data_IF_344904539793
#
_entry.id   IF_344904539793
#
_cell.length_a   1.000
_cell.length_b   1.000
_cell.length_c   1.000
_cell.angle_alpha   90.00
_cell.angle_beta   90.00
_cell.angle_gamma   90.00
#
_symmetry.space_group_name_H-M   'P 1'
#
loop_
_entity.id
_entity.type
_entity.pdbx_description
1 polymer ?
#
# COMPACT_ATOMS: atom_id res chain seq x y z
N UNK A 1 -2.74 3.52 -17.03
CA UNK A 1 -3.16 2.14 -16.26
C UNK A 1 -3.84 2.12 -14.67
N UNK A 2 -2.35 2.99 -14.26
CA UNK A 2 -2.49 3.66 -12.75
C UNK A 2 -3.50 4.24 -12.33
N UNK A 3 -4.45 4.45 -13.11
CA UNK A 3 -5.76 5.17 -12.91
C UNK A 3 -6.22 5.15 -11.55
N UNK A 4 -6.38 6.18 -10.98
CA UNK A 4 -7.22 6.08 -9.41
C UNK A 4 -8.49 5.81 -9.07
N UNK A 5 -9.21 6.26 -9.86
CA UNK A 5 -10.58 6.35 -10.60
C UNK A 5 -10.64 4.86 -11.62
N UNK A 6 -11.44 4.04 -10.64
CA UNK A 6 -11.31 2.51 -11.82
C UNK A 6 -12.55 2.32 -13.28
N UNK A 7 -13.25 3.56 -12.97
CA UNK A 7 -14.04 3.84 -14.26
C UNK A 7 -13.36 4.62 -15.06
N UNK A 8 -12.07 5.56 -14.96
CA UNK A 8 -11.83 5.82 -16.19
C UNK A 8 -10.31 5.19 -16.42
N UNK A 9 -10.10 4.16 -15.48
CA UNK A 9 -9.03 2.95 -16.01
C UNK A 9 -9.03 2.57 -17.21
N UNK A 10 -8.09 2.85 -18.05
CA UNK A 10 -7.86 1.96 -19.17
C UNK A 10 -7.81 0.53 -19.30
N UNK A 11 -8.71 0.09 -20.49
CA UNK A 11 -9.02 -1.47 -20.36
C UNK A 11 -8.26 -1.86 -21.03
N UNK A 12 -7.95 -3.45 -21.32
CA UNK A 12 -7.22 -4.35 -21.82
C UNK A 12 -6.75 -3.57 -23.18
N UNK A 13 -8.49 -3.86 -23.55
CA UNK A 13 -8.35 -4.04 -24.87
C UNK A 13 -8.07 -2.28 -25.95
N UNK A 14 -8.22 -1.39 -25.06
CA UNK A 14 -7.54 0.18 -25.43
C UNK A 14 -6.14 0.08 -24.91
N UNK A 15 -5.37 -0.49 -24.06
CA UNK A 15 -3.73 -0.39 -24.23
C UNK A 15 -3.57 -1.20 -25.25
N UNK A 16 -4.03 -2.64 -26.02
CA UNK A 16 -3.27 -2.94 -27.47
C UNK A 16 -3.61 -2.61 -28.45
N UNK A 17 -4.43 -0.82 -28.21
CA UNK A 17 -4.64 -0.42 -29.60
C UNK A 17 -3.79 0.94 -29.33
N UNK A 18 -3.23 1.08 -28.25
CA UNK A 18 -2.72 2.60 -27.71
C UNK A 18 -0.91 2.62 -28.43
N UNK A 19 -1.04 4.00 -28.97
CA UNK A 19 0.58 3.92 -29.83
C UNK A 19 1.62 3.48 -29.12
N UNK A 20 2.11 3.49 -28.41
CA UNK A 20 3.09 3.12 -27.54
C UNK A 20 3.22 1.37 -27.62
N UNK A 21 1.79 0.81 -27.89
CA UNK A 21 1.72 -0.90 -28.02
C UNK A 21 1.96 -0.79 -29.73
N UNK A 22 1.42 -0.31 -30.57
CA UNK A 22 0.88 -0.67 -32.15
C UNK A 22 1.67 0.16 -32.86
N UNK A 23 2.76 0.99 -32.41
CA UNK A 23 3.55 1.61 -32.56
C UNK A 23 4.98 1.66 -32.07
N UNK A 24 5.36 0.36 -31.86
CA UNK A 24 6.42 -0.37 -31.18
C UNK A 24 7.69 0.41 -31.77
N UNK A 25 7.74 0.18 -33.43
CA UNK A 25 8.58 0.89 -33.99
C UNK A 25 9.12 2.22 -33.67
N UNK A 26 8.52 2.82 -33.72
CA UNK A 26 8.71 4.53 -33.77
C UNK A 26 9.64 4.91 -32.41
N UNK A 27 9.17 3.85 -30.92
CA UNK A 27 9.82 4.14 -29.37
C UNK A 27 10.90 4.77 -29.72
N UNK A 28 11.90 5.41 -29.13
CA UNK A 28 12.72 5.75 -28.88
C UNK A 28 13.96 4.13 -28.23
N UNK A 29 15.34 4.00 -28.97
CA UNK A 29 15.94 2.78 -28.55
C UNK A 29 17.10 2.89 -27.53
N UNK A 30 16.89 4.35 -26.73
CA UNK A 30 17.41 5.13 -25.16
C UNK A 30 17.21 3.94 -24.56
N UNK A 31 18.66 3.45 -23.83
CA UNK A 31 18.88 2.56 -23.03
C UNK A 31 17.87 3.43 -21.59
N UNK A 32 17.17 2.58 -21.06
CA UNK A 32 16.33 2.49 -19.64
C UNK A 32 17.59 2.58 -18.65
N UNK A 33 18.00 3.74 -17.60
CA UNK A 33 19.04 3.53 -16.50
C UNK A 33 18.16 3.33 -14.97
N UNK A 34 18.32 1.82 -14.80
CA UNK A 34 17.29 1.34 -14.05
C UNK A 34 18.74 1.94 -12.64
N UNK A 35 18.31 2.81 -11.29
CA UNK A 35 18.40 3.33 -10.41
C UNK A 35 18.71 2.68 -9.31
N UNK A 36 17.99 1.06 -9.25
CA UNK A 36 17.70 0.54 -7.82
C UNK A 36 18.03 -0.72 -8.26
N UNK A 37 18.27 -1.30 -6.89
CA UNK A 37 18.59 -2.71 -6.86
C UNK A 37 17.30 -3.49 -7.53
N UNK A 38 17.36 -4.37 -8.13
CA UNK A 38 16.04 -5.51 -8.21
C UNK A 38 15.58 -6.01 -7.07
N UNK A 39 16.49 -6.46 -6.39
CA UNK A 39 15.87 -6.93 -4.95
C UNK A 39 15.29 -6.10 -4.20
N UNK A 40 15.83 -4.42 -4.44
CA UNK A 40 14.86 -3.41 -3.43
C UNK A 40 13.82 -3.41 -4.35
N UNK A 41 13.80 -3.23 -5.74
CA UNK A 41 12.30 -3.04 -6.07
C UNK A 41 11.36 -4.84 -6.05
N UNK A 42 12.13 -5.45 -5.92
CA UNK A 42 11.23 -7.02 -5.43
C UNK A 42 10.47 -7.00 -4.25
N UNK A 43 11.32 -6.41 -2.95
CA UNK A 43 10.91 -6.19 -1.80
C UNK A 43 9.81 -5.03 -1.75
N UNK A 44 10.24 -4.11 -2.43
CA UNK A 44 9.22 -2.95 -2.64
C UNK A 44 7.77 -3.19 -3.18
N UNK A 45 7.66 -3.51 -4.48
CA UNK A 45 6.92 -4.65 -4.51
C UNK A 45 5.92 -5.22 -3.59
N UNK A 46 6.58 -6.24 -3.05
CA UNK A 46 5.99 -7.38 -1.90
C UNK A 46 5.00 -6.69 -1.02
N UNK A 47 5.75 -5.36 -0.37
CA UNK A 47 5.39 -4.64 0.77
C UNK A 47 3.94 -3.63 0.33
N UNK A 48 3.99 -3.08 -1.11
CA UNK A 48 2.93 -2.47 -1.72
C UNK A 48 1.48 -3.65 -2.20
N UNK A 49 1.86 -4.74 -2.27
CA UNK A 49 0.71 -5.96 -2.75
C UNK A 49 0.55 -6.38 -1.29
N UNK A 50 1.08 -6.43 -0.03
CA UNK A 50 0.94 -6.55 1.05
C UNK A 50 0.26 -5.58 1.77
N UNK A 51 0.09 -4.48 1.28
CA UNK A 51 -0.62 -3.44 1.94
C UNK A 51 -2.51 -3.08 1.23
N UNK A 52 -2.12 -3.45 -0.47
CA UNK A 52 -2.84 -3.25 -0.82
C UNK A 52 -4.20 -4.51 -0.90
N UNK A 53 -4.19 -5.55 -0.20
CA UNK A 53 -4.22 -6.77 -0.57
C UNK A 53 -4.93 -7.24 1.28
N UNK A 54 -4.40 -6.30 1.95
CA UNK A 54 -5.33 -6.41 3.50
C UNK A 54 -6.56 -5.60 3.22
N UNK A 55 -7.56 -5.99 3.13
CA UNK A 55 -8.99 -6.01 4.28
C UNK A 55 -8.35 -6.72 5.49
N UNK A 56 -8.11 -5.88 6.52
CA UNK A 56 -7.96 -6.27 7.66
C UNK A 56 -9.59 -6.33 8.38
N UNK A 57 -9.65 -7.54 8.49
CA UNK A 57 -10.93 -7.68 9.27
C UNK A 57 -10.54 -7.25 10.77
N UNK A 58 -11.03 -6.03 11.22
CA UNK A 58 -10.44 -5.11 12.56
C UNK A 58 -10.80 -6.50 13.79
N UNK A 59 -9.63 -6.99 14.42
CA UNK A 59 -9.46 -7.18 15.51
C UNK A 59 -10.45 -7.09 16.39
N UNK A 60 -11.41 -8.06 16.90
CA UNK A 60 -11.98 -7.75 18.05
C UNK A 60 -11.33 -6.77 18.92
N UNK A 61 -12.16 -5.82 19.61
CA UNK A 61 -11.52 -5.42 20.47
C UNK A 61 -10.88 -6.08 21.35
N UNK A 62 -9.73 -5.49 22.06
CA UNK A 62 -9.59 -6.40 23.44
C UNK A 62 -10.02 -5.48 24.45
N UNK A 63 -10.38 -5.37 25.66
CA UNK A 63 -10.71 -5.35 26.88
C UNK A 63 -10.23 -3.39 27.47
N UNK A 64 -10.81 -2.75 28.22
CA UNK A 64 -10.18 -1.27 27.91
C UNK A 64 -8.98 -1.25 29.02
N UNK A 65 -8.95 -2.18 30.17
CA UNK A 65 -7.77 -2.78 31.19
C UNK A 65 -6.44 -2.87 29.86
N UNK A 66 -6.61 -3.18 28.86
CA UNK A 66 -5.29 -3.87 27.85
C UNK A 66 -4.87 -2.43 27.69
N UNK A 67 -5.59 -1.23 27.80
CA UNK A 67 -4.97 0.28 27.42
C UNK A 67 -4.74 0.76 28.54
N UNK A 68 -2.98 1.17 28.37
CA UNK A 68 -2.03 1.74 28.68
C UNK A 68 -2.41 3.24 29.21
N UNK A 69 -3.86 3.64 29.05
CA UNK A 69 -4.32 4.88 29.22
C UNK A 69 -4.92 4.50 30.72
N UNK A 70 -5.87 2.88 30.21
CA UNK A 70 -6.83 2.83 31.06
C UNK A 70 -5.86 2.01 32.74
N UNK A 71 -4.98 1.55 32.44
CA UNK A 71 -4.15 1.13 33.50
C UNK A 71 -3.53 2.46 34.90
N UNK A 72 -2.72 3.32 33.92
CA UNK A 72 -2.22 4.82 34.27
C UNK A 72 -3.44 5.73 34.96
N UNK A 73 -5.25 5.45 34.63
CA UNK A 73 -5.94 6.05 35.15
C UNK A 73 -6.05 5.17 36.40
N UNK A 74 -6.10 3.81 36.35
CA UNK A 74 -6.31 2.87 37.51
C UNK A 74 -5.58 3.52 38.85
N UNK A 75 -3.95 3.22 38.03
CA UNK A 75 -2.87 4.06 39.48
C UNK A 75 -2.88 4.88 40.21
N UNK A 76 -3.49 6.01 39.36
CA UNK A 76 -3.49 7.35 39.98
C UNK A 76 -4.69 8.04 40.83
N UNK A 77 -5.68 6.94 40.47
CA UNK A 77 -6.69 6.68 41.20
C UNK A 77 -6.06 6.35 42.57
N UNK A 78 -5.38 5.16 42.70
CA UNK A 78 -4.83 4.37 43.93
C UNK A 78 -4.31 4.96 44.59
N UNK A 79 -3.44 5.96 44.07
CA UNK A 79 -2.22 6.60 44.54
C UNK A 79 -2.81 8.62 45.45
N UNK A 80 -3.95 8.20 45.32
CA UNK A 80 -4.85 9.92 45.54
C UNK A 80 -6.31 9.62 46.54
N UNK A 81 -5.27 7.98 47.25
CA UNK A 81 -6.12 7.88 48.19
C UNK A 81 -5.56 7.61 49.59
N UNK A 82 -4.49 8.05 49.59
CA UNK A 82 -3.56 7.84 50.92
C UNK A 82 -3.27 9.69 51.17
#
# INVERSE_FOLDING_TARGET
>A
MLYVDPHQRITAANILQHAWITQRHLLPHSKIQFKTDPSAVKAAVMATYKAIKKPQLAPPLEPVSASMLAQRRVKSKVSSVF
#
